data_IF_214984920441
#
_entry.id   IF_214984920441
#
_cell.length_a   1.000
_cell.length_b   1.000
_cell.length_c   1.000
_cell.angle_alpha   90.00
_cell.angle_beta   90.00
_cell.angle_gamma   90.00
#
_symmetry.space_group_name_H-M   'P 1'
#
loop_
_entity.id
_entity.type
_entity.pdbx_description
1 polymer ?
#
# COMPACT_ATOMS: atom_id res chain seq x y z
N UNK A 1 -54.11 -10.15 -28.12
CA UNK A 1 -54.20 -11.42 -27.56
C UNK A 1 -53.61 -11.17 -26.14
N UNK A 2 -53.81 -11.01 -25.51
CA UNK A 2 -53.21 -10.98 -23.54
C UNK A 2 -52.19 -12.30 -23.39
N UNK A 3 -50.96 -12.67 -23.45
CA UNK A 3 -50.44 -13.59 -22.89
C UNK A 3 -50.85 -13.54 -21.33
N UNK A 4 -51.33 -14.50 -20.63
CA UNK A 4 -51.65 -14.62 -18.88
C UNK A 4 -50.11 -14.90 -18.93
N UNK A 5 -49.48 -14.20 -18.17
CA UNK A 5 -47.94 -15.19 -17.58
C UNK A 5 -48.32 -14.91 -16.43
N UNK A 6 -48.34 -16.30 -15.55
CA UNK A 6 -48.30 -16.27 -14.28
C UNK A 6 -47.03 -16.33 -13.50
N UNK A 7 -47.03 -14.69 -12.73
CA UNK A 7 -45.66 -14.34 -12.52
C UNK A 7 -44.96 -15.68 -11.09
N UNK A 8 -45.51 -16.90 -11.05
CA UNK A 8 -44.84 -17.65 -9.86
C UNK A 8 -44.07 -18.71 -10.66
N UNK A 9 -44.41 -18.97 -12.38
CA UNK A 9 -43.63 -19.93 -13.05
C UNK A 9 -41.92 -19.57 -13.45
N UNK A 10 -42.01 -18.07 -13.26
CA UNK A 10 -40.85 -17.60 -13.69
C UNK A 10 -39.73 -17.00 -12.25
N UNK A 11 -40.52 -17.39 -11.29
CA UNK A 11 -39.52 -16.93 -10.16
C UNK A 11 -38.75 -18.01 -9.94
N UNK A 12 -37.46 -18.05 -9.12
CA UNK A 12 -36.46 -18.95 -8.58
C UNK A 12 -37.02 -18.99 -7.26
N UNK A 13 -37.42 -20.18 -6.43
CA UNK A 13 -38.01 -21.15 -5.62
C UNK A 13 -36.94 -20.53 -4.52
N UNK A 14 -36.89 -19.85 -3.07
CA UNK A 14 -36.15 -19.60 -2.37
C UNK A 14 -35.30 -21.21 -2.52
N UNK A 15 -34.17 -20.71 -1.85
CA UNK A 15 -33.20 -21.81 -1.05
C UNK A 15 -33.34 -22.41 0.09
N UNK A 16 -33.79 -23.54 0.22
CA UNK A 16 -33.99 -24.15 1.78
C UNK A 16 -32.75 -25.08 2.05
N UNK A 17 -32.67 -24.16 3.39
CA UNK A 17 -31.26 -24.63 4.06
C UNK A 17 -30.99 -26.44 4.47
N UNK A 18 -29.99 -26.38 4.56
CA UNK A 18 -28.76 -25.65 4.75
C UNK A 18 -27.49 -26.06 3.81
N UNK A 19 -27.42 -25.06 2.85
CA UNK A 19 -26.52 -25.14 2.00
C UNK A 19 -25.09 -25.38 1.92
N UNK A 20 -24.45 -26.77 1.50
CA UNK A 20 -23.12 -27.11 2.01
C UNK A 20 -22.07 -25.78 0.92
N UNK A 21 -21.67 -24.96 2.44
CA UNK A 21 -20.80 -23.78 2.14
C UNK A 21 -19.39 -24.73 1.86
N UNK A 22 -18.86 -24.70 0.40
CA UNK A 22 -18.03 -25.08 -0.07
C UNK A 22 -16.75 -24.28 0.45
N UNK A 23 -15.78 -24.50 1.91
CA UNK A 23 -15.03 -24.02 2.68
C UNK A 23 -13.79 -24.27 2.28
N UNK A 24 -13.07 -23.56 1.17
CA UNK A 24 -12.12 -23.29 0.72
C UNK A 24 -10.93 -23.64 1.52
N UNK A 25 -11.12 -23.56 2.66
CA UNK A 25 -10.18 -23.19 3.81
C UNK A 25 -10.87 -24.00 5.21
N UNK A 26 -10.32 -24.20 6.17
CA UNK A 26 -10.99 -24.87 7.30
C UNK A 26 -10.93 -24.26 8.21
N UNK A 27 -12.01 -24.19 8.88
CA UNK A 27 -12.62 -23.11 9.81
C UNK A 27 -11.96 -23.56 11.41
N UNK A 28 -10.49 -23.22 11.27
CA UNK A 28 -9.50 -23.66 12.34
C UNK A 28 -8.32 -22.07 12.19
N UNK A 29 -8.04 -21.18 13.05
CA UNK A 29 -6.88 -20.60 13.21
C UNK A 29 -5.39 -20.81 12.57
N UNK A 30 -4.89 -20.33 11.79
CA UNK A 30 -3.60 -20.58 11.70
C UNK A 30 -2.21 -20.40 12.69
N UNK A 31 -1.18 -20.81 12.82
CA UNK A 31 -0.32 -20.62 13.80
C UNK A 31 0.09 -19.25 13.51
N UNK A 32 -0.09 -18.32 12.88
CA UNK A 32 0.94 -17.43 12.48
C UNK A 32 -0.66 -16.62 11.35
N UNK A 33 -0.25 -15.19 11.41
CA UNK A 33 -0.60 -14.21 10.87
C UNK A 33 0.22 -13.79 9.26
N UNK A 34 -0.67 -13.29 8.54
CA UNK A 34 0.18 -13.06 7.36
C UNK A 34 0.70 -10.79 7.80
N UNK A 35 2.51 -11.04 7.92
CA UNK A 35 2.42 -9.58 8.58
C UNK A 35 2.51 -8.73 6.97
N UNK A 36 1.38 -8.01 6.35
CA UNK A 36 1.17 -7.13 5.45
C UNK A 36 2.13 -6.10 5.76
N UNK A 37 3.65 -6.52 5.37
CA UNK A 37 4.30 -5.32 5.55
C UNK A 37 4.00 -4.15 4.08
N UNK A 38 3.67 -3.00 4.39
CA UNK A 38 3.77 -1.73 3.29
C UNK A 38 4.92 -1.29 3.06
N UNK A 39 5.47 -1.91 1.82
CA UNK A 39 6.62 -1.42 1.12
C UNK A 39 5.95 -0.31 0.51
N UNK A 40 5.62 0.66 1.22
CA UNK A 40 5.74 2.24 1.20
C UNK A 40 6.85 2.60 0.59
N UNK A 41 7.11 3.52 -1.06
CA UNK A 41 8.22 3.78 -1.37
C UNK A 41 8.64 4.89 -0.23
N UNK A 42 10.06 4.44 0.34
CA UNK A 42 10.45 5.50 1.32
C UNK A 42 10.78 6.49 0.65
N UNK A 43 10.34 7.62 1.27
CA UNK A 43 10.93 9.13 1.26
C UNK A 43 12.09 8.98 0.52
N UNK A 44 12.36 9.58 -0.78
CA UNK A 44 13.77 9.70 -1.53
C UNK A 44 14.91 10.47 -0.78
N UNK A 45 15.47 9.75 -1.10
CA UNK A 45 17.05 10.68 -0.24
C UNK A 45 17.33 11.18 0.92
N UNK A 46 16.81 10.09 2.03
CA UNK A 46 16.67 10.18 3.61
C UNK A 46 18.96 10.45 3.96
N UNK A 47 19.40 9.47 3.31
CA UNK A 47 20.79 9.51 3.62
C UNK A 47 21.21 10.81 3.25
N UNK A 48 21.07 11.08 2.11
CA UNK A 48 21.44 12.74 1.25
C UNK A 48 21.58 13.89 2.57
N UNK A 49 20.09 14.29 2.40
CA UNK A 49 19.75 14.57 3.71
C UNK A 49 20.34 14.74 4.87
N UNK A 50 20.38 13.64 5.65
CA UNK A 50 21.14 13.07 6.64
C UNK A 50 22.53 13.77 6.80
N UNK A 51 23.73 13.53 5.70
CA UNK A 51 24.71 13.99 5.02
C UNK A 51 24.95 15.42 5.51
N UNK A 52 23.66 15.75 4.83
CA UNK A 52 23.82 17.70 4.02
C UNK A 52 23.63 18.02 5.80
N UNK A 53 22.41 17.54 6.76
CA UNK A 53 22.48 18.02 8.11
C UNK A 53 23.41 18.28 9.03
N UNK A 54 24.16 16.95 8.48
CA UNK A 54 25.52 16.73 9.57
C UNK A 54 26.48 17.77 9.55
N UNK A 55 26.70 17.96 7.94
CA UNK A 55 27.89 19.50 7.12
C UNK A 55 26.99 20.91 8.11
N UNK A 56 26.15 20.84 7.83
CA UNK A 56 25.64 21.95 8.35
C UNK A 56 26.07 22.50 9.64
N UNK A 57 25.26 21.37 10.87
CA UNK A 57 25.97 21.30 11.84
C UNK A 57 27.20 21.75 12.21
N UNK A 58 28.14 21.10 11.92
CA UNK A 58 29.69 21.35 11.99
C UNK A 58 29.85 22.77 11.24
N UNK A 59 29.19 23.69 10.74
CA UNK A 59 29.42 24.54 10.02
C UNK A 59 28.44 25.87 10.41
N UNK A 60 28.02 25.31 10.86
CA UNK A 60 26.87 26.88 11.73
C UNK A 60 26.13 27.11 10.57
N UNK A 61 25.63 26.29 9.73
CA UNK A 61 24.76 26.17 8.66
C UNK A 61 24.75 26.77 7.41
N UNK A 62 26.61 27.24 7.34
CA UNK A 62 26.96 27.82 6.27
C UNK A 62 26.87 26.83 5.32
N UNK A 63 26.47 27.54 4.03
CA UNK A 63 25.76 26.84 2.78
C UNK A 63 27.22 26.53 1.97
N UNK A 64 27.78 27.97 1.83
CA UNK A 64 29.05 27.57 0.94
C UNK A 64 30.01 26.69 1.27
N UNK A 65 30.09 26.18 2.69
CA UNK A 65 31.29 25.41 3.19
C UNK A 65 30.51 23.64 3.07
N UNK A 66 29.14 23.88 2.43
CA UNK A 66 28.60 22.25 2.76
C UNK A 66 28.07 22.30 1.01
N UNK A 67 28.69 22.87 0.27
CA UNK A 67 28.02 22.90 -1.35
C UNK A 67 27.92 21.28 -1.72
N UNK A 68 29.38 20.82 -1.26
CA UNK A 68 29.11 19.04 -1.65
C UNK A 68 28.19 18.22 -1.55
N UNK A 69 27.78 18.79 -0.49
CA UNK A 69 26.85 17.76 0.07
C UNK A 69 25.21 17.97 -0.03
N UNK A 70 24.89 19.54 -0.27
CA UNK A 70 24.09 20.25 -1.01
C UNK A 70 23.19 19.77 -2.56
N UNK A 71 24.74 19.44 -3.43
CA UNK A 71 24.72 19.13 -4.52
C UNK A 71 24.15 17.68 -4.63
N UNK A 72 24.97 16.84 -3.64
CA UNK A 72 24.45 15.32 -3.78
C UNK A 72 23.09 15.00 -3.70
N UNK A 73 22.43 16.09 -2.34
CA UNK A 73 20.93 16.14 -2.07
C UNK A 73 19.97 16.48 -3.35
N UNK A 74 20.41 17.31 -3.61
CA UNK A 74 19.93 17.52 -5.24
C UNK A 74 19.84 16.87 -6.04
N UNK A 75 20.82 16.04 -6.84
CA UNK A 75 21.13 15.55 -7.19
C UNK A 75 20.69 13.58 -6.97
N UNK A 76 20.57 13.03 -5.85
CA UNK A 76 19.29 12.36 -5.77
C UNK A 76 17.91 12.89 -5.51
N UNK A 77 17.68 14.21 -5.52
CA UNK A 77 16.40 14.47 -5.54
C UNK A 77 15.93 14.70 -6.90
N UNK A 78 17.33 15.10 -7.85
CA UNK A 78 16.78 15.20 -9.57
C UNK A 78 16.32 13.32 -9.87
N UNK A 79 17.17 12.51 -9.27
CA UNK A 79 16.58 10.80 -9.90
C UNK A 79 15.28 10.29 -9.59
N UNK A 80 14.59 11.01 -8.05
CA UNK A 80 13.81 10.60 -7.76
C UNK A 80 12.71 10.56 -8.31
N UNK A 81 12.44 11.74 -8.92
CA UNK A 81 11.25 12.92 -9.94
C UNK A 81 11.43 12.14 -11.18
#
# INVERSE_FOLDING_TARGET
>A
MRLNINPILAARTPQKEPVPVQRSLPMKLKPTVSGKGNRTSDVSCLQEMAIMLACFKTNDFNQNLCSKEIDKFQNCYKKSL
#
